data_IF_258444536594
#
_entry.id   IF_258444536594
#
_cell.length_a   1.000
_cell.length_b   1.000
_cell.length_c   1.000
_cell.angle_alpha   90.00
_cell.angle_beta   90.00
_cell.angle_gamma   90.00
#
_symmetry.space_group_name_H-M   'P 1'
#
loop_
_entity.id
_entity.type
_entity.pdbx_description
1 polymer ?
#
# COMPACT_ATOMS: atom_id res chain seq x y z
N UNK A 1 16.80 -30.57 -11.01
CA UNK A 1 17.70 -29.35 -9.41
C UNK A 1 17.74 -27.97 -9.49
N UNK A 2 16.35 -27.86 -9.45
CA UNK A 2 15.73 -26.58 -9.78
C UNK A 2 14.73 -25.92 -8.57
N UNK A 3 14.52 -26.94 -7.90
CA UNK A 3 13.61 -26.56 -6.87
C UNK A 3 13.94 -26.11 -5.27
N UNK A 4 15.24 -25.89 -5.17
CA UNK A 4 15.78 -25.59 -4.05
C UNK A 4 16.43 -23.83 -4.10
N UNK A 5 16.39 -23.39 -5.57
CA UNK A 5 16.89 -22.26 -6.04
C UNK A 5 15.85 -21.14 -5.95
N UNK A 6 14.97 -21.65 -6.44
CA UNK A 6 13.43 -21.03 -6.23
C UNK A 6 12.33 -20.64 -4.73
N UNK A 7 13.02 -21.96 -3.99
CA UNK A 7 12.47 -21.51 -2.71
C UNK A 7 13.11 -20.04 -1.46
N UNK A 8 14.45 -20.28 -2.07
CA UNK A 8 15.70 -19.37 -1.37
C UNK A 8 15.35 -17.96 -1.68
N UNK A 9 14.56 -18.08 -2.97
CA UNK A 9 14.35 -16.63 -3.82
C UNK A 9 13.27 -16.17 -2.90
N UNK A 10 12.22 -17.17 -2.80
CA UNK A 10 10.89 -16.71 -2.27
C UNK A 10 10.86 -16.36 -1.13
N UNK A 11 12.17 -17.20 0.02
CA UNK A 11 12.17 -16.55 1.44
C UNK A 11 12.53 -15.42 1.63
N UNK A 12 13.15 -15.37 0.72
CA UNK A 12 14.17 -13.23 0.74
C UNK A 12 12.71 -12.93 0.08
N UNK A 13 12.30 -13.03 -0.66
CA UNK A 13 11.27 -12.00 -1.16
C UNK A 13 10.18 -11.47 0.08
N UNK A 14 9.88 -13.08 0.68
CA UNK A 14 8.36 -12.76 2.51
C UNK A 14 9.54 -11.81 3.14
N UNK A 15 10.87 -11.66 3.29
CA UNK A 15 11.35 -10.44 4.17
C UNK A 15 10.74 -9.25 3.55
N UNK A 16 10.51 -9.05 2.67
CA UNK A 16 10.06 -7.54 2.31
C UNK A 16 8.68 -7.61 2.41
N UNK A 17 8.01 -7.79 2.56
CA UNK A 17 6.62 -8.17 2.75
C UNK A 17 6.29 -7.18 4.54
N UNK A 18 6.89 -7.49 5.26
CA UNK A 18 6.43 -6.75 6.69
C UNK A 18 7.34 -5.23 6.67
N UNK A 19 8.09 -5.45 5.68
CA UNK A 19 9.04 -4.19 5.49
C UNK A 19 8.25 -2.92 4.47
N UNK A 20 7.67 -3.61 3.41
CA UNK A 20 6.48 -2.76 2.80
C UNK A 20 4.93 -2.71 3.61
N UNK A 21 4.53 -3.36 4.29
CA UNK A 21 3.62 -3.17 5.23
C UNK A 21 3.80 -1.94 6.11
N UNK A 22 4.58 -1.91 6.68
CA UNK A 22 5.09 -1.28 7.97
C UNK A 22 5.23 0.69 6.93
N UNK A 23 5.95 0.68 5.99
CA UNK A 23 5.87 1.54 4.77
C UNK A 23 5.16 2.20 4.43
N UNK A 24 3.94 1.26 3.52
CA UNK A 24 2.44 2.00 3.71
C UNK A 24 2.07 2.37 4.65
N UNK A 25 1.62 1.18 5.36
CA UNK A 25 0.67 1.88 6.97
C UNK A 25 1.37 3.39 7.07
N UNK A 26 2.71 3.49 7.60
CA UNK A 26 3.29 4.82 8.02
C UNK A 26 2.93 5.85 7.06
N UNK A 27 3.26 5.54 5.84
CA UNK A 27 2.81 6.74 4.86
C UNK A 27 1.40 7.21 4.82
N UNK A 28 1.04 6.10 4.84
CA UNK A 28 -0.89 6.42 4.98
C UNK A 28 -1.19 6.92 5.98
N UNK A 29 -0.60 6.49 7.15
CA UNK A 29 -1.51 7.33 8.11
C UNK A 29 -0.78 8.81 8.34
N UNK A 30 0.88 9.13 7.89
CA UNK A 30 1.07 10.60 7.75
C UNK A 30 0.13 11.13 7.03
N UNK A 31 0.01 10.65 5.87
CA UNK A 31 -1.14 11.46 4.72
C UNK A 31 -2.35 11.63 5.21
N UNK A 32 -3.38 10.83 5.64
CA UNK A 32 -4.30 11.01 6.39
C UNK A 32 -4.40 12.15 7.83
N UNK A 33 -3.18 12.21 8.17
CA UNK A 33 -2.85 13.54 9.10
C UNK A 33 -2.76 14.60 8.69
N UNK A 34 -1.64 14.48 7.64
CA UNK A 34 -1.32 15.68 7.31
C UNK A 34 -1.83 16.49 6.11
N UNK A 35 -2.21 15.99 5.05
CA UNK A 35 -3.20 16.01 3.86
C UNK A 35 -4.41 17.02 4.19
N UNK A 36 -5.47 16.94 5.25
CA UNK A 36 -6.54 17.84 5.40
C UNK A 36 -5.76 18.80 5.66
N UNK A 37 -4.73 18.95 6.85
CA UNK A 37 -4.18 20.58 7.04
C UNK A 37 -3.91 21.37 5.44
N UNK A 38 -3.72 21.21 4.66
CA UNK A 38 -3.46 21.91 3.00
C UNK A 38 -4.56 21.87 2.39
N UNK A 39 -5.60 21.42 2.46
CA UNK A 39 -6.87 21.67 1.96
C UNK A 39 -8.09 22.64 2.59
N UNK A 40 -7.99 22.92 3.63
CA UNK A 40 -8.99 23.59 4.52
C UNK A 40 -10.41 23.05 4.30
N UNK A 41 -11.31 21.99 3.74
CA UNK A 41 -12.24 21.44 3.66
C UNK A 41 -12.67 19.92 4.86
N UNK A 42 -13.64 20.00 5.58
CA UNK A 42 -14.00 18.85 6.43
C UNK A 42 -14.98 18.21 5.93
N UNK A 43 -15.15 18.38 4.32
CA UNK A 43 -16.25 17.65 3.69
C UNK A 43 -15.79 16.84 2.86
N UNK A 44 -16.37 15.55 2.56
CA UNK A 44 -15.98 14.67 1.94
C UNK A 44 -14.84 14.23 1.33
N UNK A 45 -13.31 13.75 1.38
CA UNK A 45 -12.11 13.65 1.22
C UNK A 45 -11.94 12.77 0.15
N UNK A 46 -11.55 13.26 -0.70
CA UNK A 46 -10.93 12.75 -1.87
C UNK A 46 -9.47 12.78 -1.47
N UNK A 47 -9.06 11.99 -0.38
CA UNK A 47 -7.84 12.03 0.29
C UNK A 47 -6.91 11.84 -0.98
N UNK A 48 -5.57 12.72 -0.90
CA UNK A 48 -4.87 12.71 -2.05
C UNK A 48 -4.25 11.14 -1.89
N UNK A 49 -4.63 10.30 -2.41
CA UNK A 49 -3.26 9.38 -2.37
C UNK A 49 -2.57 8.98 -2.97
N UNK A 50 -2.11 10.23 -3.48
CA UNK A 50 -0.89 10.30 -4.04
C UNK A 50 0.62 9.70 -3.41
N UNK A 51 1.00 10.57 -2.34
CA UNK A 51 2.29 10.21 -2.00
C UNK A 51 2.26 8.32 -1.84
N UNK A 52 1.10 8.03 -1.17
CA UNK A 52 1.14 6.68 -0.80
C UNK A 52 0.79 5.36 -1.92
N UNK A 53 0.36 6.19 -3.17
CA UNK A 53 0.74 5.56 -4.30
C UNK A 53 1.90 5.37 -4.97
N UNK A 54 3.04 6.16 -4.73
CA UNK A 54 4.29 6.15 -5.74
C UNK A 54 5.37 5.59 -4.38
N UNK A 55 4.88 6.06 -3.02
CA UNK A 55 5.78 4.87 -2.36
C UNK A 55 5.84 3.45 -2.48
N UNK A 56 4.18 3.32 -2.71
CA UNK A 56 3.93 1.17 -2.74
C UNK A 56 4.50 0.98 -4.26
N UNK A 57 4.19 2.04 -5.18
CA UNK A 57 5.33 1.21 -6.34
C UNK A 57 6.83 1.33 -6.94
N UNK A 58 7.43 2.37 -5.53
CA UNK A 58 8.92 1.93 -5.46
C UNK A 58 9.00 1.33 -5.05
N UNK A 59 8.55 0.66 -3.80
CA UNK A 59 8.48 -0.57 -2.59
C UNK A 59 8.75 -1.71 -3.78
N UNK A 60 7.69 -1.89 -4.56
CA UNK A 60 7.27 -3.18 -5.01
C UNK A 60 8.27 -3.43 -6.90
N UNK A 61 8.50 -2.43 -7.24
CA UNK A 61 9.51 -1.69 -7.90
C UNK A 61 10.82 -2.48 -7.48
N UNK A 62 11.64 -1.89 -6.08
CA UNK A 62 12.85 -2.22 -5.78
C UNK A 62 12.45 -3.12 -5.02
N UNK A 63 11.66 -3.92 -4.05
CA UNK A 63 11.92 -5.19 -3.24
C UNK A 63 10.96 -6.01 -4.18
N UNK A 64 10.58 -5.99 -5.37
CA UNK A 64 9.97 -7.04 -5.87
C UNK A 64 8.56 -6.91 -6.11
N UNK A 65 7.93 -7.41 -6.92
CA UNK A 65 6.24 -7.50 -7.06
C UNK A 65 5.67 -8.30 -5.96
N UNK A 66 6.37 -9.59 -5.53
CA UNK A 66 5.79 -9.96 -4.63
C UNK A 66 5.72 -10.15 -3.30
N UNK A 67 5.84 -8.70 -3.22
CA UNK A 67 5.80 -8.07 -1.53
C UNK A 67 4.17 -7.49 -1.51
N UNK A 68 3.64 -7.91 -2.74
CA UNK A 68 2.10 -6.75 -2.60
C UNK A 68 1.41 -6.91 -1.44
N UNK A 69 1.60 -8.21 -0.96
CA UNK A 69 0.45 -8.32 0.15
C UNK A 69 0.72 -7.57 1.27
N UNK A 70 1.85 -7.21 1.55
CA UNK A 70 2.27 -5.87 2.49
C UNK A 70 1.75 -4.47 2.22
N UNK A 71 1.49 -4.46 0.73
CA UNK A 71 0.52 -3.05 0.71
C UNK A 71 -1.17 -3.35 1.38
N UNK A 72 -1.70 -4.48 1.07
CA UNK A 72 -2.59 -5.31 1.25
C UNK A 72 -3.35 -4.30 2.66
N UNK A 73 -1.90 -5.46 3.43
CA UNK A 73 -1.85 -5.45 5.23
C UNK A 73 -1.85 -4.07 5.73
N UNK A 74 -0.55 -3.16 5.15
CA UNK A 74 -0.75 -1.91 5.41
C UNK A 74 -1.66 -0.98 5.54
N UNK A 75 -2.25 -0.97 3.88
CA UNK A 75 -3.40 -0.17 4.04
C UNK A 75 -4.76 -0.49 4.45
N UNK A 76 -4.65 -1.57 4.73
CA UNK A 76 -6.11 -2.12 5.41
C UNK A 76 -5.81 -1.37 6.68
N UNK A 77 -4.57 -2.06 7.41
CA UNK A 77 -4.71 -1.51 8.75
C UNK A 77 -4.75 0.53 8.92
N UNK A 78 -4.09 0.91 8.45
CA UNK A 78 -4.06 2.15 8.12
C UNK A 78 -5.56 2.85 8.01
N UNK A 79 -6.42 2.76 6.98
CA UNK A 79 -8.04 2.62 7.05
C UNK A 79 -8.94 2.20 7.93
N UNK A 80 -8.06 1.24 8.74
CA UNK A 80 -9.36 0.90 10.02
C UNK A 80 -8.55 1.41 11.10
N UNK A 81 -7.17 2.31 11.55
CA UNK A 81 -7.44 3.00 12.56
C UNK A 81 -7.81 4.57 11.92
N UNK A 82 -7.71 5.05 11.15
CA UNK A 82 -8.10 6.56 10.54
C UNK A 82 -9.25 6.59 10.28
N UNK A 83 -10.21 5.41 10.31
CA UNK A 83 -11.81 5.83 9.74
C UNK A 83 -13.00 5.25 10.73
N UNK A 84 -11.92 4.70 12.11
CA UNK A 84 -12.57 3.20 13.45
C UNK A 84 -13.48 4.42 13.65
N UNK A 85 -14.89 4.09 13.58
CA UNK A 85 -16.66 4.38 14.43
C UNK A 85 -16.83 5.36 13.25
N UNK A 86 -16.09 5.62 11.93
CA UNK A 86 -16.93 6.38 11.07
C UNK A 86 -17.92 5.46 10.25
N UNK A 87 -18.84 6.57 9.29
CA UNK A 87 -19.70 5.64 8.37
C UNK A 87 -18.91 5.18 7.30
N UNK A 88 -19.28 3.93 6.87
CA UNK A 88 -18.53 3.53 5.73
C UNK A 88 -17.03 2.77 6.03
N UNK A 89 -16.72 2.90 7.97
CA UNK A 89 -15.26 2.75 7.85
C UNK A 89 -14.89 0.68 7.06
N UNK A 90 -15.90 0.17 7.51
CA UNK A 90 -15.60 -1.41 6.51
C UNK A 90 -15.30 -1.32 5.13
N UNK A 91 -16.06 -0.60 4.80
CA UNK A 91 -15.88 -0.15 3.01
C UNK A 91 -14.48 0.12 2.62
N UNK A 92 -14.07 1.50 3.54
CA UNK A 92 -12.70 1.90 3.16
C UNK A 92 -11.78 0.68 3.63
N UNK A 93 -12.07 0.15 4.66
CA UNK A 93 -11.25 -0.74 5.06
C UNK A 93 -10.50 -1.96 4.46
N UNK A 94 -11.38 -2.63 3.47
CA UNK A 94 -11.80 -3.36 2.89
C UNK A 94 -11.75 -3.64 0.95
N UNK A 95 -12.41 -2.21 0.67
CA UNK A 95 -12.02 -1.68 -1.12
C UNK A 95 -10.49 -0.73 -1.09
N UNK A 96 -10.12 -0.10 -0.12
CA UNK A 96 -9.54 0.67 -0.60
C UNK A 96 -7.79 0.55 -0.69
N UNK A 97 -7.28 -0.52 0.50
CA UNK A 97 -6.44 -1.93 0.39
C UNK A 97 -6.32 -2.55 -1.08
N UNK A 98 -7.64 -3.01 -1.62
CA UNK A 98 -7.40 -3.65 -2.94
C UNK A 98 -6.94 -2.21 -4.20
N UNK A 99 -7.66 -1.49 -4.31
CA UNK A 99 -6.96 -0.17 -5.34
C UNK A 99 -5.72 -0.05 -4.88
N UNK A 100 -5.21 0.08 -4.02
CA UNK A 100 -3.84 0.43 -3.68
C UNK A 100 -2.79 0.00 -4.06
N UNK A 101 -3.40 -1.63 -3.80
CA UNK A 101 -2.68 -2.53 -4.14
C UNK A 101 -2.75 -2.98 -5.73
N UNK A 102 -3.47 -2.95 -6.45
CA UNK A 102 -3.93 -3.21 -7.72
C UNK A 102 -2.69 -1.78 -8.56
N UNK A 103 -3.13 -0.39 -7.85
CA UNK A 103 -2.80 0.56 -8.92
C UNK A 103 -1.22 0.36 -8.53
N UNK A 104 -0.32 0.61 -7.31
CA UNK A 104 0.91 -0.49 -7.45
C UNK A 104 1.54 -1.56 -7.99
N UNK A 105 0.47 -2.15 -8.70
CA UNK A 105 1.10 -3.69 -9.17
C UNK A 105 0.77 -3.14 -10.19
N UNK A 106 0.06 -2.59 -11.09
CA UNK A 106 -0.06 -2.22 -12.50
C UNK A 106 1.11 -1.44 -12.88
N UNK A 107 0.98 -0.46 -11.89
CA UNK A 107 2.10 0.54 -12.15
C UNK A 107 3.84 -0.11 -12.37
N UNK A 108 3.91 -0.64 -11.51
CA UNK A 108 5.48 -1.67 -11.65
C UNK A 108 5.03 -2.74 -12.83
N UNK A 109 4.08 -2.85 -13.42
CA UNK A 109 4.32 -4.17 -14.22
C UNK A 109 4.51 -3.36 -16.11
N UNK A 110 3.64 -1.79 -15.86
CA UNK A 110 3.92 -0.96 -16.77
C UNK A 110 5.04 -0.49 -16.96
N UNK A 111 6.15 -0.10 -15.77
CA UNK A 111 7.25 0.40 -15.93
C UNK A 111 8.13 -0.86 -16.55
N UNK A 112 7.84 -2.02 -16.32
CA UNK A 112 9.29 -3.26 -16.59
C UNK A 112 9.16 -3.17 -17.87
N UNK A 113 7.76 -2.94 -18.96
CA UNK A 113 7.70 -2.96 -20.09
C UNK A 113 7.99 -2.08 -21.01
N UNK A 114 8.13 -0.90 -20.27
CA UNK A 114 9.20 0.08 -21.10
C UNK A 114 10.14 0.31 -21.17
#
# INVERSE_FOLDING_TARGET
>A
MTSTHRSSERGELLKGVPIVALATFLTMSLTFRVVPQFYGTSELPVYPIWPVAGVNMALLFLLGAACWPGILVGSALANLFAFWGEPYAISYTLLSPLGNTMEAWLGVVLLRRT
#
